data_IF_110716803028
#
_entry.id   IF_110716803028
#
_cell.length_a   1.000
_cell.length_b   1.000
_cell.length_c   1.000
_cell.angle_alpha   90.00
_cell.angle_beta   90.00
_cell.angle_gamma   90.00
#
_symmetry.space_group_name_H-M   'P 1'
#
loop_
_entity.id
_entity.type
_entity.pdbx_description
1 polymer ?
#
# COMPACT_ATOMS: atom_id res chain seq x y z
N UNK A 1 -31.92 -34.65 -29.82
CA UNK A 1 -31.41 -33.18 -29.82
C UNK A 1 -30.25 -33.23 -29.28
N UNK A 2 -28.67 -33.00 -29.60
CA UNK A 2 -27.65 -33.51 -29.21
C UNK A 2 -26.86 -32.00 -28.76
N UNK A 3 -26.53 -31.72 -28.00
CA UNK A 3 -25.51 -30.23 -27.20
C UNK A 3 -24.25 -30.98 -27.63
N UNK A 4 -24.07 -30.43 -28.48
CA UNK A 4 -22.42 -30.04 -29.02
C UNK A 4 -21.92 -28.98 -27.74
N UNK A 5 -21.07 -29.59 -26.29
CA UNK A 5 -19.97 -28.99 -25.91
C UNK A 5 -18.67 -29.13 -26.75
N UNK A 6 -18.63 -27.92 -27.05
CA UNK A 6 -17.17 -27.88 -27.69
C UNK A 6 -16.08 -27.60 -26.56
N UNK A 7 -15.07 -28.75 -25.94
CA UNK A 7 -13.64 -28.70 -25.50
C UNK A 7 -12.73 -27.63 -26.37
N UNK A 8 -11.97 -26.71 -25.80
CA UNK A 8 -11.46 -26.18 -25.75
C UNK A 8 -10.12 -27.23 -25.81
N UNK A 9 -9.57 -27.00 -27.28
CA UNK A 9 -8.47 -28.33 -27.39
C UNK A 9 -7.30 -27.30 -27.00
N UNK A 10 -6.51 -28.07 -26.47
CA UNK A 10 -5.18 -28.44 -25.78
C UNK A 10 -4.21 -28.63 -26.84
N UNK A 11 -3.63 -27.93 -27.41
CA UNK A 11 -2.14 -27.87 -28.55
C UNK A 11 -1.18 -28.18 -27.36
N UNK A 12 -0.83 -29.65 -27.13
CA UNK A 12 0.56 -29.90 -26.58
C UNK A 12 1.49 -29.77 -27.73
N UNK A 13 2.19 -28.90 -27.85
CA UNK A 13 3.58 -29.14 -28.18
C UNK A 13 4.48 -29.35 -27.53
N UNK A 14 5.05 -30.75 -27.63
CA UNK A 14 6.74 -31.68 -27.12
C UNK A 14 7.52 -31.28 -27.44
N UNK A 15 8.65 -30.73 -26.29
CA UNK A 15 9.78 -31.01 -25.89
C UNK A 15 10.78 -30.00 -25.18
N UNK A 16 11.12 -29.82 -24.20
CA UNK A 16 11.93 -29.31 -23.04
C UNK A 16 12.26 -29.34 -22.20
N UNK A 17 13.19 -29.26 -21.28
CA UNK A 17 13.54 -29.37 -19.80
C UNK A 17 13.00 -30.14 -18.93
N UNK A 18 13.23 -30.29 -18.08
CA UNK A 18 12.34 -31.35 -16.72
C UNK A 18 11.27 -30.38 -16.20
N UNK A 19 9.87 -31.37 -15.47
CA UNK A 19 9.00 -30.50 -15.21
C UNK A 19 9.60 -29.93 -13.60
N UNK A 20 9.06 -28.60 -13.71
CA UNK A 20 9.27 -28.21 -12.02
C UNK A 20 7.95 -28.57 -11.39
N UNK A 21 8.61 -29.57 -10.22
CA UNK A 21 7.36 -30.35 -9.36
C UNK A 21 6.18 -29.30 -9.26
N UNK A 22 5.30 -30.65 -9.58
CA UNK A 22 3.87 -29.76 -9.42
C UNK A 22 3.54 -29.13 -7.89
N UNK A 23 4.44 -27.76 -7.35
CA UNK A 23 3.22 -27.07 -6.70
C UNK A 23 2.01 -27.02 -6.13
N UNK A 24 1.24 -27.18 -5.72
CA UNK A 24 -0.01 -27.30 -5.16
C UNK A 24 -0.55 -25.18 -5.59
N UNK A 25 -1.24 -24.96 -6.62
CA UNK A 25 -1.58 -23.55 -6.59
C UNK A 25 -2.90 -23.79 -5.30
N UNK A 26 -2.85 -22.53 -4.51
CA UNK A 26 -4.25 -22.28 -3.81
C UNK A 26 -4.67 -21.11 -4.51
N UNK A 27 -5.85 -20.79 -4.60
CA UNK A 27 -6.46 -19.96 -4.90
C UNK A 27 -7.00 -19.22 -3.74
N UNK A 28 -6.37 -17.99 -3.24
CA UNK A 28 -6.95 -17.39 -1.91
C UNK A 28 -6.81 -15.54 -2.97
N UNK A 29 -8.34 -15.08 -2.77
CA UNK A 29 -8.54 -13.79 -2.65
C UNK A 29 -7.43 -12.80 -2.44
N UNK A 30 -6.75 -12.13 -3.07
CA UNK A 30 -6.00 -11.01 -2.98
C UNK A 30 -7.29 -9.51 -2.01
N UNK A 31 -6.47 -9.57 -1.14
CA UNK A 31 -7.21 -8.53 -0.03
C UNK A 31 -7.74 -7.19 -1.09
N UNK A 32 -9.37 -7.06 -1.48
CA UNK A 32 -9.74 -5.83 -2.29
C UNK A 32 -9.36 -4.37 -2.45
N UNK A 33 -8.88 -4.24 -2.71
CA UNK A 33 -8.35 -2.90 -2.88
C UNK A 33 -9.39 -2.09 -3.09
N UNK A 34 -9.45 -1.11 -2.94
CA UNK A 34 -11.02 -0.21 -3.21
C UNK A 34 -10.88 0.31 -4.54
N UNK A 35 -11.82 -0.12 -5.09
CA UNK A 35 -12.13 0.44 -6.82
C UNK A 35 -11.48 2.00 -7.17
N UNK A 36 -11.55 2.37 -6.27
CA UNK A 36 -10.81 3.71 -6.65
C UNK A 36 -9.14 4.27 -6.73
N UNK A 37 -9.11 2.90 -6.50
CA UNK A 37 -7.03 2.82 -6.67
C UNK A 37 -6.85 2.93 -7.78
N UNK A 38 -6.37 3.09 -9.06
CA UNK A 38 -5.91 2.42 -9.98
C UNK A 38 -4.66 2.02 -9.55
N UNK A 39 -3.87 0.74 -10.21
CA UNK A 39 -3.45 0.03 -10.58
C UNK A 39 -2.44 0.00 -11.20
N UNK A 40 -0.69 -0.23 -11.83
CA UNK A 40 -0.37 -0.36 -12.96
C UNK A 40 0.73 -1.28 -12.44
N UNK A 41 1.29 -2.69 -13.46
CA UNK A 41 2.26 -3.24 -13.56
C UNK A 41 2.70 -2.74 -14.15
N UNK A 42 4.26 -3.48 -14.16
CA UNK A 42 5.31 -3.13 -15.10
C UNK A 42 5.73 -4.60 -16.49
N UNK A 43 5.42 -4.60 -17.32
CA UNK A 43 5.97 -5.37 -18.48
C UNK A 43 6.83 -5.57 -19.03
N UNK A 44 8.40 -5.53 -18.81
CA UNK A 44 9.28 -4.90 -19.73
C UNK A 44 10.76 -6.34 -19.62
N UNK A 45 11.60 -5.75 -20.38
CA UNK A 45 13.11 -6.77 -20.51
C UNK A 45 14.00 -5.86 -20.06
N UNK A 46 13.49 -4.35 -19.96
CA UNK A 46 14.51 -3.17 -20.00
C UNK A 46 14.25 -2.48 -18.20
N UNK A 47 15.26 -2.97 -17.59
CA UNK A 47 15.07 -2.68 -15.94
C UNK A 47 15.38 -1.27 -15.86
N UNK A 48 15.90 -0.38 -17.06
CA UNK A 48 15.88 1.40 -16.50
C UNK A 48 14.14 1.32 -16.37
N UNK A 49 13.74 0.64 -17.78
CA UNK A 49 11.47 0.94 -16.81
C UNK A 49 11.25 0.48 -15.53
N UNK A 50 11.64 -0.75 -15.21
CA UNK A 50 11.39 -0.77 -13.73
C UNK A 50 11.45 0.10 -12.79
N UNK A 51 12.96 0.74 -12.82
CA UNK A 51 13.41 2.16 -12.55
C UNK A 51 12.83 3.06 -12.21
N UNK A 52 12.38 3.28 -13.82
CA UNK A 52 12.05 4.58 -13.73
C UNK A 52 10.60 4.57 -12.94
N UNK A 53 9.59 3.42 -13.61
CA UNK A 53 8.47 3.24 -12.20
C UNK A 53 8.50 3.25 -11.06
N UNK A 54 9.64 2.74 -10.65
CA UNK A 54 9.86 2.96 -8.68
C UNK A 54 9.94 3.90 -8.27
N UNK A 55 11.14 4.81 -9.05
CA UNK A 55 11.65 5.87 -9.07
C UNK A 55 10.82 7.11 -9.29
N UNK A 56 8.99 7.18 -10.16
CA UNK A 56 8.24 7.79 -10.27
C UNK A 56 7.06 7.66 -9.38
N UNK A 57 7.27 6.65 -8.55
CA UNK A 57 5.89 6.04 -7.90
C UNK A 57 4.95 5.88 -8.81
N UNK A 58 5.07 4.91 -9.77
CA UNK A 58 3.97 4.09 -10.39
C UNK A 58 3.35 3.63 -10.29
N UNK A 59 4.63 2.08 -10.09
CA UNK A 59 4.19 0.68 -9.67
C UNK A 59 5.56 0.02 -8.73
N UNK A 60 4.98 -0.80 -8.21
CA UNK A 60 6.12 -1.73 -7.18
C UNK A 60 5.87 -3.12 -7.95
N UNK A 61 4.91 -3.26 -8.95
CA UNK A 61 4.41 -4.30 -9.16
C UNK A 61 5.52 -4.80 -10.79
N UNK A 62 6.10 -5.94 -11.01
CA UNK A 62 6.39 -6.29 -12.19
C UNK A 62 5.63 -7.82 -12.48
N UNK A 63 5.22 -7.98 -14.08
CA UNK A 63 4.77 -8.85 -14.29
C UNK A 63 6.17 -9.64 -15.17
N UNK A 64 6.42 -10.92 -15.00
CA UNK A 64 7.52 -11.50 -15.94
C UNK A 64 6.86 -12.50 -16.36
N UNK A 65 6.87 -12.67 -18.04
CA UNK A 65 6.29 -14.01 -18.89
C UNK A 65 7.35 -15.04 -18.46
N UNK A 66 6.86 -16.54 -18.60
CA UNK A 66 7.46 -17.96 -17.99
C UNK A 66 8.95 -17.88 -18.40
N UNK A 67 9.23 -17.04 -19.87
CA UNK A 67 10.46 -17.26 -20.07
C UNK A 67 11.56 -16.09 -19.39
N UNK A 68 10.90 -15.44 -18.67
CA UNK A 68 11.80 -14.31 -18.65
C UNK A 68 12.07 -14.01 -16.71
N UNK A 69 11.56 -15.34 -16.27
CA UNK A 69 11.30 -15.32 -14.85
C UNK A 69 12.43 -15.22 -14.15
N UNK A 70 13.68 -15.47 -14.62
CA UNK A 70 15.01 -15.30 -14.01
C UNK A 70 15.19 -14.29 -13.65
N UNK A 71 14.59 -13.16 -14.86
CA UNK A 71 14.67 -11.85 -14.79
C UNK A 71 14.87 -10.95 -13.11
N UNK A 72 13.77 -11.86 -12.71
CA UNK A 72 12.68 -11.07 -11.23
C UNK A 72 13.98 -11.45 -10.46
N UNK A 73 14.85 -12.69 -10.15
CA UNK A 73 15.84 -12.79 -9.37
C UNK A 73 16.88 -11.85 -9.28
N UNK A 74 16.80 -11.65 -10.78
CA UNK A 74 18.45 -10.32 -11.03
C UNK A 74 17.68 -9.10 -10.83
N UNK A 75 16.77 -8.75 -10.62
CA UNK A 75 16.37 -7.25 -10.70
C UNK A 75 15.91 -7.16 -8.96
N UNK A 76 15.64 -8.07 -8.23
CA UNK A 76 15.42 -8.35 -6.95
C UNK A 76 17.05 -7.13 -5.86
N UNK A 77 18.09 -7.23 -6.83
CA UNK A 77 19.44 -6.48 -6.49
C UNK A 77 19.51 -4.83 -6.50
N UNK A 78 18.92 -4.86 -7.68
CA UNK A 78 18.40 -3.46 -8.09
C UNK A 78 17.49 -2.43 -6.81
N UNK A 79 16.05 -2.90 -7.12
CA UNK A 79 15.21 -2.54 -6.43
C UNK A 79 14.30 -3.41 -5.76
N UNK A 80 13.29 -3.15 -5.08
CA UNK A 80 12.54 -3.68 -3.93
C UNK A 80 11.09 -3.20 -5.17
N UNK A 81 10.72 -4.49 -5.34
CA UNK A 81 9.17 -4.47 -6.37
C UNK A 81 8.48 -6.12 -5.73
N UNK A 82 7.44 -6.15 -6.65
CA UNK A 82 6.59 -7.46 -6.06
C UNK A 82 6.82 -8.23 -7.43
N UNK A 83 6.91 -9.32 -7.85
CA UNK A 83 7.56 -10.30 -8.79
C UNK A 83 5.99 -11.15 -8.91
N UNK A 84 5.20 -10.47 -10.33
CA UNK A 84 4.36 -11.56 -10.86
C UNK A 84 5.18 -12.40 -11.84
N UNK A 85 4.34 -13.72 -12.05
CA UNK A 85 4.74 -14.77 -12.90
C UNK A 85 3.59 -15.10 -13.84
N UNK A 86 3.77 -14.77 -15.44
CA UNK A 86 3.22 -15.15 -16.20
C UNK A 86 3.01 -17.09 -16.64
N UNK A 87 2.53 -17.61 -16.49
CA UNK A 87 2.41 -19.05 -16.84
C UNK A 87 1.63 -18.72 -18.31
N UNK A 88 2.68 -20.15 -18.55
CA UNK A 88 2.09 -20.89 -20.43
C UNK A 88 0.66 -21.04 -20.48
N UNK A 89 -0.09 -21.04 -19.42
CA UNK A 89 -1.77 -21.33 -19.74
C UNK A 89 -2.31 -19.94 -19.36
N UNK A 90 -1.50 -18.67 -19.43
CA UNK A 90 -2.10 -17.34 -18.83
C UNK A 90 -2.52 -17.44 -17.56
N UNK A 91 -1.88 -18.16 -16.94
CA UNK A 91 -2.45 -17.71 -15.23
C UNK A 91 -1.53 -16.66 -14.80
N UNK A 92 -1.91 -15.65 -14.00
CA UNK A 92 -0.95 -14.83 -13.03
C UNK A 92 -0.72 -15.30 -11.45
N UNK A 93 0.77 -15.50 -10.92
CA UNK A 93 1.18 -16.04 -9.99
C UNK A 93 1.81 -15.28 -9.36
N UNK A 94 0.91 -15.05 -8.01
CA UNK A 94 2.48 -14.65 -7.18
C UNK A 94 3.30 -15.41 -6.19
N UNK A 95 4.78 -15.42 -5.74
CA UNK A 95 5.46 -16.18 -4.45
C UNK A 95 4.36 -15.96 -3.42
N UNK A 96 4.44 -16.92 -2.93
CA UNK A 96 4.19 -16.68 -1.07
C UNK A 96 5.07 -17.76 -0.72
N UNK A 97 5.83 -17.52 -0.44
CA UNK A 97 6.97 -18.43 0.39
C UNK A 97 7.25 -19.60 -0.67
N UNK A 98 7.02 -20.61 0.06
CA UNK A 98 7.03 -22.18 -0.76
C UNK A 98 6.58 -22.15 -1.99
N UNK A 99 4.94 -21.32 -1.86
CA UNK A 99 3.97 -21.75 -2.67
C UNK A 99 3.63 -20.17 -4.02
N UNK A 100 3.35 -21.00 -5.09
CA UNK A 100 2.59 -20.10 -5.70
C UNK A 100 1.31 -19.41 -5.82
N UNK A 101 0.82 -18.93 -5.54
CA UNK A 101 -0.76 -18.32 -5.43
C UNK A 101 -0.98 -17.51 -6.76
N UNK A 102 -2.34 -17.79 -7.52
CA UNK A 102 -2.51 -17.63 -8.55
C UNK A 102 -3.86 -16.40 -8.24
N UNK A 103 -3.31 -15.12 -8.68
CA UNK A 103 -3.57 -13.83 -8.68
C UNK A 103 -4.84 -13.52 -9.32
N UNK A 104 -4.68 -13.63 -10.87
CA UNK A 104 -5.64 -13.72 -11.78
C UNK A 104 -5.20 -14.45 -13.48
N UNK A 105 -5.96 -14.22 -14.34
CA UNK A 105 -5.63 -14.59 -15.66
C UNK A 105 -5.31 -13.79 -16.46
N UNK A 106 -4.89 -14.06 -17.82
CA UNK A 106 -4.63 -13.42 -19.27
C UNK A 106 -5.02 -13.49 -20.39
N UNK A 107 -6.21 -12.86 -21.04
CA UNK A 107 -6.58 -13.61 -22.17
C UNK A 107 -6.99 -12.44 -22.86
N UNK A 108 -6.21 -12.93 -24.36
CA UNK A 108 -5.99 -12.54 -25.61
C UNK A 108 -7.49 -12.12 -25.98
N UNK A 109 -7.47 -11.02 -26.91
CA UNK A 109 -8.59 -10.65 -27.81
C UNK A 109 -8.32 -10.38 -28.67
N UNK A 110 -9.02 -11.18 -29.82
CA UNK A 110 -8.54 -11.61 -31.17
C UNK A 110 -9.99 -11.08 -32.42
N UNK A 111 -11.07 -11.27 -31.63
CA UNK A 111 -12.20 -11.31 -32.26
C UNK A 111 -13.48 -10.85 -30.93
N UNK A 112 -14.92 -10.64 -31.51
CA UNK A 112 -15.95 -10.09 -31.02
C UNK A 112 -16.33 -11.49 -30.09
N UNK A 113 -16.30 -12.41 -30.21
CA UNK A 113 -16.70 -13.97 -29.73
C UNK A 113 -15.85 -14.04 -28.19
N UNK A 114 -14.26 -13.31 -27.92
CA UNK A 114 -13.62 -13.36 -26.91
C UNK A 114 -14.09 -12.27 -26.05
N UNK A 115 -14.49 -11.09 -26.15
CA UNK A 115 -15.10 -10.60 -25.55
C UNK A 115 -16.37 -11.00 -24.85
N UNK A 116 -16.84 -11.45 -25.52
CA UNK A 116 -18.19 -12.18 -24.81
C UNK A 116 -17.77 -13.70 -23.64
N UNK A 117 -17.05 -14.20 -24.40
CA UNK A 117 -16.46 -15.08 -23.16
C UNK A 117 -15.48 -14.62 -22.21
N UNK A 118 -15.14 -13.80 -22.27
CA UNK A 118 -13.94 -12.50 -21.20
C UNK A 118 -15.25 -11.79 -19.75
N UNK A 119 -16.59 -11.47 -20.85
CA UNK A 119 -17.70 -10.64 -19.69
C UNK A 119 -18.29 -11.81 -19.15
N UNK A 120 -18.02 -12.97 -19.14
CA UNK A 120 -18.91 -14.12 -18.51
C UNK A 120 -18.00 -14.61 -17.66
N UNK A 121 -16.54 -14.04 -17.20
CA UNK A 121 -15.99 -14.34 -16.14
C UNK A 121 -16.30 -13.10 -15.39
N UNK A 122 -16.80 -12.11 -15.65
CA UNK A 122 -17.00 -11.10 -14.26
C UNK A 122 -17.95 -11.71 -13.16
N UNK A 123 -17.33 -12.02 -11.76
CA UNK A 123 -17.61 -12.18 -10.79
C UNK A 123 -17.10 -13.70 -10.71
N UNK A 124 -16.65 -14.19 -11.70
CA UNK A 124 -15.93 -15.82 -11.49
C UNK A 124 -14.53 -15.44 -11.40
N UNK A 125 -14.00 -14.70 -11.77
CA UNK A 125 -12.17 -14.74 -11.94
C UNK A 125 -12.31 -13.22 -10.94
N UNK A 126 -10.96 -13.32 -9.67
CA UNK A 126 -10.78 -12.30 -9.23
C UNK A 126 -10.17 -11.12 -9.85
N UNK A 127 -9.37 -11.53 -10.92
CA UNK A 127 -8.45 -10.61 -11.78
C UNK A 127 -8.45 -11.27 -13.32
N UNK A 128 -9.12 -10.30 -14.31
CA UNK A 128 -8.55 -10.36 -15.38
C UNK A 128 -8.07 -9.29 -15.77
N UNK A 129 -6.67 -9.93 -16.83
CA UNK A 129 -5.75 -8.99 -17.45
C UNK A 129 -6.15 -9.34 -19.07
N UNK A 130 -6.35 -8.38 -20.08
CA UNK A 130 -6.79 -8.09 -21.22
C UNK A 130 -5.60 -7.85 -21.64
N UNK A 131 -5.29 -8.38 -23.41
CA UNK A 131 -4.48 -7.97 -23.90
C UNK A 131 -5.42 -7.92 -25.46
N UNK A 132 -5.40 -6.89 -25.95
CA UNK A 132 -5.90 -6.95 -26.92
C UNK A 132 -5.29 -5.53 -28.14
N UNK A 133 -3.68 -6.14 -28.27
CA UNK A 133 -3.43 -5.39 -28.85
C UNK A 133 -3.71 -4.95 -30.24
N UNK A 134 -4.83 -5.93 -30.82
CA UNK A 134 -5.33 -5.66 -32.69
C UNK A 134 -6.65 -4.91 -32.29
N UNK A 135 -7.33 -4.26 -31.06
CA UNK A 135 -8.89 -4.14 -30.34
C UNK A 135 -8.68 -3.54 -29.66
N UNK A 136 -8.90 -2.33 -29.62
CA UNK A 136 -8.19 -1.25 -28.53
C UNK A 136 -9.86 -0.86 -28.02
N UNK A 137 -10.52 -0.35 -28.26
CA UNK A 137 -11.54 0.77 -27.58
C UNK A 137 -13.05 0.24 -27.52
N UNK A 138 -12.95 -0.72 -28.49
CA UNK A 138 -15.06 -1.11 -28.50
C UNK A 138 -15.21 -2.31 -27.16
N UNK A 139 -14.02 -3.32 -27.27
CA UNK A 139 -13.93 -4.23 -26.42
C UNK A 139 -13.77 -3.65 -25.03
N UNK A 140 -12.98 -2.71 -24.91
CA UNK A 140 -12.50 -1.89 -23.59
C UNK A 140 -14.00 -1.97 -22.83
N UNK A 141 -15.09 -0.50 -23.18
CA UNK A 141 -16.22 -0.16 -23.29
C UNK A 141 -17.06 -1.25 -22.51
N UNK A 142 -17.36 -2.20 -23.06
CA UNK A 142 -17.93 -3.39 -22.86
C UNK A 142 -17.83 -4.32 -21.93
N UNK A 143 -16.28 -4.24 -21.56
CA UNK A 143 -15.94 -5.37 -20.53
C UNK A 143 -16.09 -4.31 -19.35
N UNK A 144 -15.73 -2.70 -19.44
CA UNK A 144 -15.52 -2.07 -18.05
C UNK A 144 -16.95 -2.03 -17.60
N UNK A 145 -18.19 -2.22 -18.48
CA UNK A 145 -19.79 -1.83 -18.13
C UNK A 145 -19.97 -3.55 -17.32
N UNK A 146 -19.37 -4.36 -17.81
CA UNK A 146 -19.70 -5.72 -16.72
C UNK A 146 -18.51 -5.84 -15.87
N UNK A 147 -17.68 -6.09 -15.67
CA UNK A 147 -16.85 -5.86 -14.69
C UNK A 147 -16.75 -4.77 -13.61
N UNK A 148 -17.63 -3.66 -14.30
CA UNK A 148 -18.20 -2.58 -13.00
C UNK A 148 -19.40 -2.89 -12.43
N UNK A 149 -20.22 -3.90 -13.18
CA UNK A 149 -21.40 -4.36 -12.06
C UNK A 149 -21.06 -5.41 -11.05
N UNK A 150 -19.86 -5.62 -10.95
CA UNK A 150 -19.54 -6.73 -9.55
C UNK A 150 -18.25 -6.28 -9.19
N UNK A 151 -18.10 -6.50 -7.79
CA UNK A 151 -17.07 -5.93 -6.80
C UNK A 151 -16.00 -6.86 -6.42
N UNK A 152 -16.25 -8.15 -7.17
CA UNK A 152 -15.97 -9.49 -6.55
C UNK A 152 -14.38 -9.90 -7.87
N UNK A 153 -14.63 -9.13 -8.93
CA UNK A 153 -13.39 -9.10 -10.11
C UNK A 153 -12.68 -7.99 -10.30
N UNK A 154 -11.53 -7.59 -11.34
CA UNK A 154 -10.91 -6.57 -11.08
C UNK A 154 -10.58 -6.84 -12.56
N UNK A 155 -10.78 -5.82 -13.47
CA UNK A 155 -10.47 -5.86 -14.96
C UNK A 155 -9.53 -4.75 -15.29
N UNK A 156 -8.36 -5.97 -15.39
CA UNK A 156 -6.85 -4.76 -16.12
C UNK A 156 -6.76 -5.11 -17.93
N UNK A 157 -6.01 -4.00 -18.43
CA UNK A 157 -5.88 -3.87 -19.78
C UNK A 157 -4.65 -3.75 -19.71
N UNK A 158 -3.75 -4.82 -21.24
CA UNK A 158 -2.45 -4.27 -21.53
C UNK A 158 -2.11 -2.71 -21.92
N UNK A 159 -1.54 -2.36 -22.08
CA UNK A 159 -0.97 -0.90 -23.04
C UNK A 159 0.47 -0.70 -23.46
N UNK A 160 0.44 -0.54 -24.59
CA UNK A 160 2.05 -0.52 -24.85
C UNK A 160 2.73 1.25 -24.70
N UNK A 161 1.78 2.29 -24.64
CA UNK A 161 1.91 3.72 -24.27
C UNK A 161 1.21 4.03 -22.82
N UNK A 162 2.03 5.09 -22.33
CA UNK A 162 1.07 6.25 -21.33
C UNK A 162 0.05 6.59 -22.11
N UNK A 163 0.21 6.97 -23.08
CA UNK A 163 -1.24 7.80 -24.18
C UNK A 163 -2.35 6.51 -24.08
N UNK A 164 -1.77 5.56 -24.58
CA UNK A 164 -2.78 3.96 -24.70
C UNK A 164 -3.60 3.72 -22.96
N UNK A 165 -2.32 3.84 -22.00
CA UNK A 165 -3.07 3.43 -20.81
C UNK A 165 -3.66 4.43 -20.49
N UNK A 166 -3.95 5.90 -20.31
CA UNK A 166 -4.54 7.10 -20.09
C UNK A 166 -6.07 6.67 -21.00
N UNK A 167 -5.81 6.05 -21.90
CA UNK A 167 -7.14 6.06 -22.96
C UNK A 167 -8.37 5.13 -21.87
N UNK A 168 -7.40 4.04 -21.19
CA UNK A 168 -8.11 2.38 -20.73
C UNK A 168 -8.59 3.21 -19.34
N UNK A 169 -7.70 3.94 -18.50
CA UNK A 169 -8.49 4.21 -17.81
C UNK A 169 -9.41 5.56 -17.62
N UNK A 170 -9.85 5.96 -19.16
CA UNK A 170 -10.64 7.06 -19.42
C UNK A 170 -12.13 6.57 -19.66
N UNK A 171 -12.48 4.89 -19.91
CA UNK A 171 -13.45 4.37 -20.87
C UNK A 171 -14.14 4.61 -19.85
N UNK A 172 -15.45 4.74 -20.75
CA UNK A 172 -16.85 5.36 -19.75
C UNK A 172 -16.73 5.68 -18.81
N UNK A 173 -16.34 6.84 -18.26
CA UNK A 173 -15.82 7.73 -17.13
C UNK A 173 -15.25 6.97 -15.93
N UNK A 174 -15.51 5.51 -15.81
CA UNK A 174 -14.72 4.77 -14.35
C UNK A 174 -13.41 4.36 -15.09
N UNK A 175 -13.25 3.98 -16.40
CA UNK A 175 -11.95 2.76 -17.02
C UNK A 175 -11.95 1.71 -16.08
N UNK A 176 -10.77 0.74 -16.85
CA UNK A 176 -10.59 -0.37 -15.88
C UNK A 176 -9.50 -0.29 -14.82
N UNK A 177 -10.07 -0.99 -14.13
CA UNK A 177 -9.44 -1.22 -12.56
C UNK A 177 -7.55 -0.78 -12.16
N UNK A 178 -6.96 -1.43 -13.87
CA UNK A 178 -5.70 -1.70 -13.55
C UNK A 178 -5.12 -1.61 -15.29
N UNK A 179 -4.11 -1.35 -15.06
CA UNK A 179 -2.90 -1.28 -16.27
C UNK A 179 -2.14 -2.37 -16.15
N UNK A 180 -1.03 -3.39 -17.25
CA UNK A 180 -0.48 -3.80 -17.20
C UNK A 180 0.58 -2.87 -18.81
N UNK A 181 1.13 -1.97 -18.38
CA UNK A 181 2.39 -1.25 -18.93
C UNK A 181 3.55 -1.88 -19.59
N UNK A 182 3.00 -2.82 -20.73
CA UNK A 182 4.06 -3.51 -21.38
C UNK A 182 4.96 -2.51 -22.54
N UNK A 183 6.23 -2.02 -22.05
CA UNK A 183 7.34 -1.03 -22.86
C UNK A 183 8.42 -1.31 -22.36
N UNK A 184 9.61 -1.30 -23.23
CA UNK A 184 11.00 -0.96 -23.11
C UNK A 184 11.48 0.23 -22.94
N UNK A 185 10.59 1.01 -23.14
CA UNK A 185 10.88 2.93 -23.07
C UNK A 185 10.76 3.45 -21.67
N UNK A 186 11.94 3.97 -20.64
CA UNK A 186 11.81 4.61 -19.66
C UNK A 186 11.41 5.69 -19.74
N UNK A 187 10.47 6.57 -20.55
CA UNK A 187 10.44 7.74 -20.71
C UNK A 187 8.36 7.25 -19.96
N UNK A 188 7.86 6.03 -20.83
CA UNK A 188 6.16 5.51 -20.43
C UNK A 188 5.86 5.83 -19.29
N UNK A 189 6.63 5.03 -18.46
CA UNK A 189 6.14 4.78 -16.64
C UNK A 189 6.00 6.43 -16.35
N UNK A 190 7.47 7.14 -16.93
CA UNK A 190 7.63 8.89 -16.25
C UNK A 190 5.78 9.48 -16.40
N UNK A 191 5.78 9.44 -17.83
CA UNK A 191 4.72 10.35 -18.23
C UNK A 191 3.07 9.44 -17.81
N UNK A 192 2.91 8.46 -17.47
CA UNK A 192 2.13 7.93 -17.29
C UNK A 192 1.27 8.24 -15.67
N UNK A 193 2.38 8.18 -15.04
CA UNK A 193 3.07 8.59 -13.47
C UNK A 193 2.38 10.44 -13.61
N UNK A 194 2.76 11.10 -14.70
CA UNK A 194 2.90 12.31 -14.27
C UNK A 194 1.07 12.92 -14.36
N UNK A 195 0.27 11.52 -15.77
CA UNK A 195 -0.71 12.15 -16.02
C UNK A 195 -2.12 11.18 -14.62
N UNK A 196 -1.56 10.13 -14.28
CA UNK A 196 -2.38 9.46 -13.02
C UNK A 196 -2.14 10.55 -11.34
N UNK A 197 -0.86 11.20 -11.71
CA UNK A 197 -0.99 11.93 -9.81
C UNK A 197 -1.68 13.14 -10.50
N UNK A 198 -1.43 13.75 -11.77
CA UNK A 198 -2.45 14.90 -12.17
C UNK A 198 -4.25 15.09 -12.16
N UNK A 199 -4.29 13.75 -12.18
CA UNK A 199 -5.31 13.03 -11.61
C UNK A 199 -6.19 12.56 -10.33
N UNK A 200 -4.83 12.73 -9.34
CA UNK A 200 -5.34 12.15 -8.15
C UNK A 200 -5.97 10.99 -8.34
N UNK A 201 -5.37 9.87 -9.16
CA UNK A 201 -5.63 8.44 -9.28
C UNK A 201 -4.00 7.52 -8.59
N UNK A 202 -3.15 8.04 -8.39
CA UNK A 202 -1.93 7.84 -7.88
C UNK A 202 -1.60 8.73 -7.29
N UNK A 203 -1.05 8.85 -5.89
CA UNK A 203 -0.63 9.99 -4.68
C UNK A 203 0.86 9.99 -5.01
N UNK A 204 1.26 11.00 -4.76
CA UNK A 204 3.01 11.10 -5.41
C UNK A 204 4.27 10.26 -4.21
N UNK A 205 4.27 9.39 -4.92
CA UNK A 205 5.35 8.20 -4.15
C UNK A 205 5.26 6.99 -3.68
N UNK A 206 6.07 6.29 -4.10
CA UNK A 206 5.99 4.65 -4.93
C UNK A 206 5.26 3.97 -2.55
N UNK A 207 4.16 3.45 -3.29
CA UNK A 207 2.97 2.40 -2.40
C UNK A 207 2.27 2.61 -1.44
N UNK A 208 1.26 2.46 -1.58
CA UNK A 208 -0.01 2.49 -0.51
C UNK A 208 -0.11 3.76 -0.30
N UNK A 209 -0.72 4.88 -1.35
CA UNK A 209 -1.77 5.97 -0.90
C UNK A 209 -2.47 5.81 -0.78
N UNK A 210 -2.95 5.31 0.42
CA UNK A 210 -4.72 5.55 0.95
C UNK A 210 -5.06 6.05 1.82
N UNK A 211 -5.91 6.62 2.04
CA UNK A 211 -6.74 7.61 3.27
C UNK A 211 -7.02 7.08 4.07
N UNK A 212 -6.48 7.47 5.61
CA UNK A 212 -6.55 6.69 6.89
C UNK A 212 -7.59 7.66 7.61
N UNK A 213 -8.55 7.38 7.97
CA UNK A 213 -9.57 7.95 8.27
C UNK A 213 -9.23 8.38 9.70
N UNK A 214 -9.05 9.66 10.19
CA UNK A 214 -8.50 10.40 11.48
C UNK A 214 -9.40 11.05 12.04
N UNK A 215 -9.80 10.77 13.41
CA UNK A 215 -10.99 11.19 14.39
C UNK A 215 -10.36 11.87 15.52
N UNK A 216 -10.96 13.40 15.76
CA UNK A 216 -10.06 14.08 17.01
C UNK A 216 -10.40 13.05 17.88
N UNK A 217 -9.59 13.08 19.03
CA UNK A 217 -9.84 12.47 20.15
C UNK A 217 -8.98 13.44 20.84
N UNK A 218 -10.18 13.43 22.63
CA UNK A 218 -9.97 14.63 23.58
C UNK A 218 -8.87 13.63 24.86
N UNK A 219 -7.73 14.93 24.66
CA UNK A 219 -6.99 14.12 25.68
C UNK A 219 -7.61 14.44 27.28
N UNK A 220 -7.29 13.45 28.04
CA UNK A 220 -8.33 12.93 29.76
C UNK A 220 -7.31 12.99 30.27
N UNK A 221 -5.74 12.64 30.33
CA UNK A 221 -4.91 12.48 31.53
C UNK A 221 -3.52 12.80 30.73
N UNK A 222 -2.83 13.62 31.28
CA UNK A 222 -1.11 13.75 31.04
C UNK A 222 -0.38 13.59 32.33
N UNK A 223 0.28 12.73 32.35
CA UNK A 223 1.13 12.46 33.18
C UNK A 223 2.44 11.72 33.11
N UNK A 224 3.41 12.00 33.96
CA UNK A 224 4.95 11.93 34.03
C UNK A 224 5.07 10.58 34.23
N UNK A 225 5.85 9.46 34.11
CA UNK A 225 5.51 8.38 34.47
C UNK A 225 6.81 8.05 35.31
N UNK A 226 8.07 8.21 34.53
CA UNK A 226 9.03 7.58 34.70
C UNK A 226 10.25 7.69 33.96
N UNK A 227 10.91 6.32 33.77
CA UNK A 227 11.80 6.79 32.35
C UNK A 227 11.57 5.42 31.67
N UNK A 228 12.04 5.32 30.45
CA UNK A 228 11.51 4.15 29.54
C UNK A 228 12.44 4.15 28.75
N UNK A 229 12.49 3.21 27.72
CA UNK A 229 13.17 3.09 26.35
C UNK A 229 12.22 3.96 25.11
N UNK A 230 13.30 4.86 24.81
CA UNK A 230 12.03 5.83 23.86
C UNK A 230 13.02 5.55 22.76
N UNK A 231 11.75 5.62 21.59
CA UNK A 231 12.64 4.98 20.20
C UNK A 231 12.33 6.13 19.38
N UNK A 232 13.45 6.68 18.64
CA UNK A 232 12.81 7.67 17.10
C UNK A 232 13.60 6.97 15.77
N UNK A 233 12.49 6.88 15.13
CA UNK A 233 12.11 6.65 13.61
C UNK A 233 12.95 7.59 12.99
N UNK A 234 14.52 7.68 12.51
CA UNK A 234 14.95 8.22 11.46
C UNK A 234 14.84 7.90 9.81
N UNK A 235 14.12 8.01 9.43
CA UNK A 235 13.25 7.71 7.91
C UNK A 235 14.51 8.31 6.44
N UNK A 236 14.39 7.40 5.85
CA UNK A 236 15.45 7.92 4.57
C UNK A 236 14.75 9.29 3.98
N UNK A 237 13.39 9.34 3.73
CA UNK A 237 13.21 10.45 3.09
C UNK A 237 12.64 11.69 4.43
N UNK A 238 12.60 12.94 4.06
CA UNK A 238 12.31 14.13 4.92
C UNK A 238 10.19 14.07 4.60
N UNK A 239 9.79 14.47 5.93
CA UNK A 239 8.74 14.10 6.73
C UNK A 239 8.52 16.05 5.98
N UNK A 240 7.18 16.40 6.12
CA UNK A 240 6.13 17.98 5.66
C UNK A 240 5.68 18.11 6.68
N UNK A 241 5.67 19.67 7.04
CA UNK A 241 4.67 19.74 8.07
C UNK A 241 3.24 19.39 7.79
N UNK A 242 2.86 18.79 9.16
CA UNK A 242 1.66 17.80 9.53
C UNK A 242 1.84 16.70 9.07
N UNK A 243 2.94 16.01 8.89
CA UNK A 243 2.86 14.71 8.84
C UNK A 243 3.81 14.33 10.05
N UNK A 244 3.41 12.92 10.36
CA UNK A 244 4.06 12.19 11.06
C UNK A 244 3.92 10.36 11.08
N UNK A 245 3.81 10.04 11.63
CA UNK A 245 3.46 8.23 12.25
C UNK A 245 2.74 7.90 13.39
N UNK A 246 1.77 7.05 12.87
CA UNK A 246 1.11 6.68 13.84
C UNK A 246 0.92 5.69 14.82
N UNK A 247 0.99 6.02 16.12
CA UNK A 247 1.90 4.89 17.69
C UNK A 247 0.68 5.59 18.61
N UNK A 248 0.82 3.96 18.91
CA UNK A 248 -0.29 4.00 20.29
C UNK A 248 0.34 2.47 21.01
N UNK A 249 -0.17 2.75 22.38
CA UNK A 249 -0.01 1.55 23.42
C UNK A 249 -0.57 0.35 23.02
N UNK A 250 -1.91 0.67 21.98
CA UNK A 250 -2.94 -0.09 21.82
C UNK A 250 -2.89 -0.34 20.35
N UNK A 251 -2.96 -1.20 19.24
CA UNK A 251 -3.44 -1.57 18.04
C UNK A 251 -4.62 -0.75 17.69
N UNK A 252 -5.80 -1.03 18.40
CA UNK A 252 -6.89 -0.25 18.32
C UNK A 252 -7.15 1.44 18.14
N UNK A 253 -6.13 2.32 18.51
CA UNK A 253 -6.47 3.58 18.65
C UNK A 253 -4.77 4.39 19.06
N UNK A 254 -4.10 5.06 17.50
CA UNK A 254 -3.64 5.05 17.29
C UNK A 254 -2.90 6.98 17.45
N UNK A 255 -2.24 7.46 17.85
CA UNK A 255 -2.02 9.33 17.57
C UNK A 255 -1.43 8.69 16.35
N UNK A 256 -1.28 10.63 15.85
CA UNK A 256 -0.51 10.92 15.31
C UNK A 256 0.25 11.80 15.93
N UNK A 257 1.69 11.27 15.54
CA UNK A 257 3.18 11.79 16.39
C UNK A 257 3.39 12.46 15.13
N UNK A 258 3.93 13.70 15.44
CA UNK A 258 4.00 14.87 14.34
C UNK A 258 5.88 14.44 14.36
N UNK A 259 6.12 14.80 13.39
CA UNK A 259 7.61 14.54 12.78
C UNK A 259 8.69 15.46 13.76
N UNK A 260 9.49 15.53 14.12
CA UNK A 260 10.28 16.81 14.43
C UNK A 260 10.90 17.91 12.98
N UNK A 261 10.34 18.09 12.33
CA UNK A 261 10.40 19.12 10.96
C UNK A 261 10.04 20.47 11.21
N UNK A 262 9.11 20.64 11.93
CA UNK A 262 9.10 22.21 13.03
C UNK A 262 10.48 23.03 13.52
N UNK A 263 10.76 23.98 13.96
CA UNK A 263 11.72 24.32 14.41
C UNK A 263 11.65 24.42 15.96
N UNK A 264 12.01 24.26 16.58
CA UNK A 264 11.67 24.62 18.25
C UNK A 264 12.11 25.91 18.32
N UNK A 265 12.13 26.75 18.85
CA UNK A 265 12.42 28.17 19.00
C UNK A 265 13.61 28.16 19.51
N UNK A 266 14.95 28.17 18.69
CA UNK A 266 15.86 28.84 18.72
C UNK A 266 16.97 28.03 19.72
N UNK A 267 16.92 26.44 20.14
CA UNK A 267 17.41 25.57 20.70
C UNK A 267 17.81 24.51 20.21
N UNK A 268 17.39 23.77 19.38
CA UNK A 268 17.43 22.23 18.79
C UNK A 268 16.86 22.54 17.04
N UNK A 269 17.77 22.27 15.98
CA UNK A 269 18.02 21.91 15.19
C UNK A 269 16.55 21.50 14.78
N UNK A 270 15.81 21.50 13.54
CA UNK A 270 14.54 20.81 12.90
C UNK A 270 15.57 19.64 12.27
N UNK A 271 14.51 18.32 12.89
CA UNK A 271 14.88 16.73 12.09
C UNK A 271 13.96 16.20 11.26
N UNK A 272 13.77 16.86 9.92
CA UNK A 272 12.84 16.48 9.27
C UNK A 272 12.61 15.03 8.94
N UNK A 273 13.46 13.93 9.03
CA UNK A 273 13.54 12.90 8.86
C UNK A 273 12.89 12.37 9.82
N UNK A 274 12.58 13.00 11.08
CA UNK A 274 12.56 12.25 12.43
C UNK A 274 11.30 12.27 12.60
N UNK A 275 10.38 11.09 13.49
CA UNK A 275 9.22 10.96 14.69
C UNK A 275 10.14 10.23 15.65
N UNK A 276 10.10 11.02 16.63
CA UNK A 276 10.24 10.31 18.30
C UNK A 276 8.89 10.15 18.97
N UNK A 277 9.08 8.65 18.27
CA UNK A 277 7.50 7.63 18.40
C UNK A 277 6.95 7.26 19.62
N UNK A 278 8.39 7.35 21.12
CA UNK A 278 7.60 6.92 22.14
C UNK A 278 7.91 5.80 22.76
N UNK A 279 7.71 4.88 23.45
CA UNK A 279 8.15 3.52 24.21
C UNK A 279 8.73 2.54 23.27
N UNK A 280 9.30 1.55 23.70
CA UNK A 280 9.48 0.09 23.06
C UNK A 280 8.66 -0.68 22.57
N UNK A 281 7.96 -0.60 23.26
CA UNK A 281 6.87 -1.76 23.15
C UNK A 281 5.43 -0.92 22.43
N UNK A 282 5.58 0.46 22.01
CA UNK A 282 4.47 0.98 21.19
C UNK A 282 4.24 0.38 19.52
N UNK A 283 2.64 0.32 19.21
CA UNK A 283 2.52 0.13 17.93
C UNK A 283 2.56 1.21 16.94
N UNK A 284 3.47 0.70 16.11
CA UNK A 284 3.32 1.75 14.75
C UNK A 284 2.79 1.04 13.40
N UNK A 285 2.30 2.28 12.77
CA UNK A 285 1.76 1.40 11.74
C UNK A 285 2.48 1.37 10.39
N UNK A 286 2.63 -0.17 9.59
CA UNK A 286 3.16 -0.53 8.16
C UNK A 286 2.30 -0.51 7.25
N UNK A 287 3.10 -0.41 6.08
CA UNK A 287 2.06 -0.88 4.72
C UNK A 287 1.25 -1.81 4.94
N UNK A 288 -0.21 -1.48 3.98
CA UNK A 288 -1.37 -2.44 4.07
C UNK A 288 -1.72 -2.40 5.58
N UNK A 289 -1.90 -1.55 6.41
CA UNK A 289 -2.88 -1.33 7.37
C UNK A 289 -2.37 -2.23 8.77
N UNK A 290 -1.09 -2.79 8.54
CA UNK A 290 -0.66 -3.71 9.53
C UNK A 290 0.07 -2.82 10.76
N UNK A 291 0.09 -3.45 11.95
CA UNK A 291 1.01 -2.86 13.18
C UNK A 291 2.58 -3.82 13.28
N UNK A 292 3.65 -3.10 13.58
CA UNK A 292 4.60 -3.62 14.08
C UNK A 292 5.22 -3.35 15.55
N UNK A 293 5.34 -3.51 16.52
CA UNK A 293 5.97 -3.37 17.49
C UNK A 293 7.35 -2.26 17.10
N UNK A 294 7.51 -1.08 17.58
CA UNK A 294 8.57 0.09 17.46
C UNK A 294 9.89 -0.63 18.02
N UNK A 295 9.67 -1.99 18.69
CA UNK A 295 11.67 -2.41 18.76
C UNK A 295 11.47 -3.65 17.73
N UNK A 296 10.81 -3.84 17.04
CA UNK A 296 10.87 -4.99 15.43
C UNK A 296 11.14 -3.92 14.47
N UNK A 297 11.50 -2.68 14.66
CA UNK A 297 11.84 -1.64 13.49
C UNK A 297 13.01 -1.67 13.01
N UNK A 298 13.59 -1.88 11.81
CA UNK A 298 15.10 -2.22 11.31
C UNK A 298 15.05 -1.41 10.55
N UNK A 299 16.34 -0.91 10.34
CA UNK A 299 16.89 0.00 8.89
C UNK A 299 16.80 -0.90 7.56
N UNK A 300 15.88 -0.22 7.08
CA UNK A 300 15.16 -0.81 5.33
C UNK A 300 14.14 -1.70 5.81
N UNK A 301 13.58 -1.47 6.92
CA UNK A 301 11.97 -1.46 7.07
C UNK A 301 10.86 -0.54 6.19
N UNK A 302 9.54 -0.58 6.39
CA UNK A 302 9.08 0.35 5.90
C UNK A 302 7.94 0.87 6.79
N UNK A 303 7.77 1.80 7.07
CA UNK A 303 6.66 2.78 7.76
C UNK A 303 5.48 3.46 6.85
N UNK A 304 4.68 3.58 7.78
CA UNK A 304 3.38 4.88 6.96
C UNK A 304 3.37 6.12 7.42
N UNK A 305 3.96 7.08 7.07
CA UNK A 305 3.69 8.11 7.03
C UNK A 305 1.93 8.52 7.07
N UNK A 306 1.73 9.39 7.47
CA UNK A 306 0.53 9.75 7.56
C UNK A 306 0.41 11.34 7.74
N UNK A 307 -0.43 12.26 6.53
CA UNK A 307 -0.30 13.95 7.72
C UNK A 307 -1.91 14.11 8.04
N UNK A 308 -2.10 15.42 8.40
CA UNK A 308 -3.25 15.58 9.03
C UNK A 308 -4.99 15.60 8.44
N UNK A 309 -4.22 15.33 7.52
CA UNK A 309 -5.44 14.99 6.25
C UNK A 309 -6.11 13.56 5.94
N UNK A 310 -4.92 12.80 6.87
CA UNK A 310 -5.38 11.19 6.59
C UNK A 310 -4.50 10.61 5.07
N UNK A 311 -3.59 11.77 4.81
CA UNK A 311 -3.17 10.90 3.31
C UNK A 311 -2.15 9.84 3.82
N UNK A 312 -1.75 8.94 2.92
CA UNK A 312 -0.67 8.08 3.62
C UNK A 312 0.67 7.90 2.66
N UNK A 313 1.79 7.71 2.61
CA UNK A 313 2.89 7.50 1.60
C UNK A 313 3.68 6.28 2.67
N UNK A 314 4.63 5.72 2.20
CA UNK A 314 5.26 4.36 2.68
C UNK A 314 6.37 5.56 2.85
N UNK A 315 7.14 5.17 3.73
CA UNK A 315 8.68 5.84 3.98
C UNK A 315 9.57 4.47 5.01
N UNK A 316 11.09 4.16 4.17
CA UNK A 316 11.69 3.47 4.44
C UNK A 316 12.38 4.10 5.22
N UNK A 317 12.87 3.05 6.81
CA UNK A 317 13.54 3.24 7.98
C UNK A 317 15.03 3.27 7.53
N UNK A 318 15.61 4.40 7.86
CA UNK A 318 16.87 4.37 7.64
C UNK A 318 17.92 4.00 9.30
N UNK A 319 17.14 4.41 10.13
CA UNK A 319 17.71 4.18 11.18
C UNK A 319 16.53 4.16 12.61
N UNK A 320 17.06 3.21 13.97
CA UNK A 320 15.94 3.27 14.43
C UNK A 320 16.59 3.74 15.71
N UNK A 321 16.57 4.62 16.60
CA UNK A 321 17.73 5.15 17.64
C UNK A 321 17.03 4.93 18.87
N UNK A 322 17.42 3.98 19.94
CA UNK A 322 16.63 3.76 21.19
C UNK A 322 17.73 4.14 22.68
N UNK A 323 16.51 4.87 23.65
CA UNK A 323 17.65 5.81 24.02
C UNK A 323 16.59 5.72 25.88
N UNK A 324 16.77 5.30 26.75
CA UNK A 324 16.73 5.76 27.97
C UNK A 324 16.26 7.42 28.12
N UNK A 325 14.83 7.81 28.57
CA UNK A 325 14.53 9.33 28.41
C UNK A 325 13.44 9.06 29.78
N UNK A 326 12.88 10.19 29.84
CA UNK A 326 11.45 10.27 30.99
C UNK A 326 10.27 10.44 29.92
N UNK A 327 9.70 9.72 30.39
CA UNK A 327 8.17 9.24 29.65
C UNK A 327 7.24 9.86 30.53
N UNK A 328 6.04 10.20 29.74
CA UNK A 328 4.57 11.02 29.83
C UNK A 328 3.81 10.07 29.42
N UNK A 329 2.85 9.48 30.35
CA UNK A 329 1.82 9.02 29.67
C UNK A 329 0.61 9.80 29.19
N UNK A 330 0.30 9.76 27.90
CA UNK A 330 -0.61 10.81 27.09
C UNK A 330 -2.06 9.97 26.86
N UNK A 331 -3.32 10.07 27.74
CA UNK A 331 -4.57 8.93 27.81
C UNK A 331 -5.83 10.12 26.73
N UNK A 332 -6.57 9.69 25.62
CA UNK A 332 -7.10 10.68 25.27
C UNK A 332 -8.28 9.79 25.22
N UNK A 333 -9.72 10.12 25.03
CA UNK A 333 -11.16 9.41 24.36
C UNK A 333 -11.43 10.17 23.35
N UNK A 334 -12.32 9.06 22.50
CA UNK A 334 -13.43 9.87 21.37
C UNK A 334 -14.47 8.91 21.43
N UNK A 335 -16.13 8.85 21.89
CA UNK A 335 -17.02 8.25 22.39
C UNK A 335 -16.67 7.40 24.01
N UNK A 336 -17.22 6.39 23.66
CA UNK A 336 -16.47 5.26 24.88
C UNK A 336 -15.11 4.37 24.60
N UNK A 337 -14.65 4.79 23.50
CA UNK A 337 -13.08 4.44 23.31
C UNK A 337 -12.16 4.96 24.47
N UNK A 338 -10.83 4.92 24.85
CA UNK A 338 -9.98 5.30 25.28
C UNK A 338 -8.56 4.51 24.57
N UNK A 339 -7.57 5.66 24.55
CA UNK A 339 -6.47 5.10 24.26
C UNK A 339 -5.69 5.91 24.77
N UNK A 340 -4.05 5.40 24.44
CA UNK A 340 -3.12 5.67 25.40
C UNK A 340 -2.20 5.41 24.32
N UNK A 341 -0.43 6.61 24.85
CA UNK A 341 0.44 6.63 24.61
C UNK A 341 1.57 6.92 25.31
N UNK A 342 2.75 5.95 25.16
CA UNK A 342 3.68 6.66 26.22
C UNK A 342 4.78 7.43 25.61
N UNK A 343 5.03 8.24 24.97
CA UNK A 343 5.68 9.38 24.70
C UNK A 343 6.66 10.60 25.55
N UNK A 344 8.10 10.36 24.89
CA UNK A 344 9.11 11.32 25.86
C UNK A 344 8.34 12.41 26.37
N UNK A 345 9.01 13.39 27.67
CA UNK A 345 8.63 14.44 27.46
C UNK A 345 9.55 15.26 27.34
N UNK A 346 9.45 16.05 26.52
CA UNK A 346 10.38 16.96 25.80
C UNK A 346 9.63 17.86 24.35
N UNK A 347 9.85 19.17 24.26
CA UNK A 347 9.50 20.15 23.26
C UNK A 347 9.17 19.53 21.72
N UNK A 348 9.92 18.98 21.35
CA UNK A 348 10.22 18.14 19.90
C UNK A 348 9.69 17.26 19.86
N UNK A 349 8.61 16.61 20.48
CA UNK A 349 7.48 16.06 21.09
C UNK A 349 6.55 16.26 20.34
N UNK A 350 5.15 15.97 19.51
CA UNK A 350 4.52 17.02 19.32
C UNK A 350 3.21 16.02 18.96
N UNK A 351 1.67 16.02 19.16
CA UNK A 351 0.67 15.47 18.59
C UNK A 351 -0.03 16.48 17.68
N UNK A 352 -0.21 16.12 16.68
CA UNK A 352 -1.16 16.73 15.76
C UNK A 352 -2.19 16.48 15.83
N UNK A 353 -3.20 18.28 16.27
CA UNK A 353 -3.84 18.80 16.44
C UNK A 353 -5.09 18.29 15.55
N UNK A 354 -6.32 18.50 16.26
CA UNK A 354 -7.71 18.34 15.41
C UNK A 354 -8.04 20.09 14.59
N UNK A 355 -8.42 19.55 13.39
CA UNK A 355 -8.93 20.73 12.99
C UNK A 355 -9.71 22.16 13.42
N UNK A 356 -9.22 23.27 13.34
CA UNK A 356 -9.64 24.21 14.64
C UNK A 356 -9.08 24.73 16.27
N UNK A 357 -8.32 24.29 16.18
CA UNK A 357 -7.11 24.06 17.52
C UNK A 357 -6.06 25.43 16.87
N UNK A 358 -5.62 26.21 17.76
CA UNK A 358 -4.96 27.32 17.26
C UNK A 358 -3.64 26.85 16.88
N UNK A 359 -2.92 25.57 16.74
CA UNK A 359 -1.67 25.07 16.43
C UNK A 359 -1.77 23.51 16.03
N UNK A 360 -1.01 24.03 14.42
CA UNK A 360 -1.22 22.24 13.73
C UNK A 360 -0.45 21.09 14.55
N UNK A 361 0.22 21.50 15.40
CA UNK A 361 0.58 20.15 16.49
C UNK A 361 1.21 20.79 17.78
N UNK A 362 0.76 20.21 18.89
CA UNK A 362 1.04 20.48 20.39
C UNK A 362 2.15 19.89 21.02
N UNK A 363 2.99 20.18 21.33
CA UNK A 363 4.01 19.60 22.27
C UNK A 363 3.61 18.97 23.57
N UNK A 364 4.30 17.87 23.63
CA UNK A 364 3.65 16.87 24.94
C UNK A 364 4.05 17.66 26.23
N UNK A 365 5.30 18.34 26.21
CA UNK A 365 5.75 19.49 27.23
C UNK A 365 4.42 20.63 27.68
N UNK A 366 3.81 20.89 26.72
CA UNK A 366 2.57 21.86 27.03
C UNK A 366 1.63 21.10 26.92
N UNK A 367 0.87 20.16 26.57
CA UNK A 367 -0.37 19.58 26.41
C UNK A 367 -0.95 19.36 27.51
N UNK A 368 -2.09 19.58 27.34
CA UNK A 368 -3.20 19.38 28.88
C UNK A 368 -4.18 18.76 28.36
N UNK A 369 -4.99 18.64 29.76
CA UNK A 369 -6.50 17.71 29.45
C UNK A 369 -7.58 18.81 28.75
N UNK A 370 -8.49 18.93 27.90
CA UNK A 370 -8.98 18.79 27.25
C UNK A 370 -8.31 19.52 25.69
N UNK A 371 -7.27 19.09 25.34
CA UNK A 371 -6.83 19.35 23.83
C UNK A 371 -7.28 18.60 22.91
N UNK A 372 -7.71 18.89 21.87
CA UNK A 372 -8.00 17.86 20.82
C UNK A 372 -6.67 17.67 19.58
N UNK A 373 -6.88 16.01 19.57
CA UNK A 373 -5.92 15.60 18.83
C UNK A 373 -5.97 14.26 17.92
N UNK A 374 -5.21 14.24 16.65
CA UNK A 374 -5.63 12.96 16.09
C UNK A 374 -5.78 11.95 16.24
N UNK A 375 -6.02 10.94 16.30
CA UNK A 375 -6.12 9.48 16.55
C UNK A 375 -6.96 8.91 15.03
N UNK A 376 -6.12 7.86 14.71
CA UNK A 376 -6.42 6.92 14.18
C UNK A 376 -7.28 5.73 14.99
N UNK A 377 -8.96 5.44 14.44
CA UNK A 377 -9.21 4.50 14.71
C UNK A 377 -9.33 2.81 13.93
N UNK A 378 -8.87 1.96 14.46
CA UNK A 378 -9.02 0.40 13.89
C UNK A 378 -9.78 -0.49 14.37
N UNK A 379 -10.60 -1.16 13.64
CA UNK A 379 -11.29 -2.26 14.23
C UNK A 379 -10.62 -3.91 14.32
N UNK A 380 -10.28 -3.77 15.11
CA UNK A 380 -9.07 -4.93 15.64
C UNK A 380 -7.64 -5.26 15.43
N UNK A 381 -6.70 -5.31 15.92
CA UNK A 381 -5.58 -5.36 15.85
C UNK A 381 -4.90 -6.87 14.14
N UNK A 382 -4.28 -5.90 13.63
CA UNK A 382 -3.40 -7.25 12.61
C UNK A 382 -2.50 -7.03 12.72
N UNK A 383 -1.50 -8.11 13.74
CA UNK A 383 -0.50 -8.00 14.40
C UNK A 383 0.14 -9.42 13.21
N UNK A 384 1.19 -9.33 12.61
CA UNK A 384 1.69 -10.63 11.28
C UNK A 384 0.43 -11.15 10.33
N UNK A 385 -0.23 -10.26 9.86
CA UNK A 385 -1.37 -10.56 8.87
C UNK A 385 -3.15 -10.93 9.23
N UNK A 386 -2.80 -11.58 10.73
CA UNK A 386 -4.36 -11.96 11.24
C UNK A 386 -4.88 -10.70 12.12
N UNK A 387 -6.22 -11.15 11.68
CA UNK A 387 -6.94 -9.75 13.16
C UNK A 387 -7.37 -10.92 13.88
N UNK A 388 -6.51 -10.03 14.96
CA UNK A 388 -6.44 -10.67 16.78
C UNK A 388 -7.05 -9.67 17.17
N UNK A 389 -8.79 -10.28 17.95
CA UNK A 389 -9.67 -9.85 18.64
C UNK A 389 -8.78 -9.69 19.93
N UNK A 390 -8.02 -9.12 20.43
CA UNK A 390 -7.60 -8.63 21.89
C UNK A 390 -8.79 -8.14 22.90
N UNK A 391 -8.87 -8.61 23.91
CA UNK A 391 -9.86 -8.63 24.90
C UNK A 391 -8.89 -7.96 25.67
N UNK A 392 -9.12 -6.43 25.88
CA UNK A 392 -7.96 -5.63 26.43
C UNK A 392 -8.30 -5.55 28.02
N UNK A 393 -7.41 -6.17 29.10
CA UNK A 393 -8.06 -6.03 30.68
C UNK A 393 -7.18 -4.95 31.46
N UNK A 394 -7.70 -4.24 31.68
CA UNK A 394 -7.42 -2.84 32.31
C UNK A 394 -7.34 -3.81 34.00
N UNK A 395 -6.86 -4.07 34.53
CA UNK A 395 -6.55 -4.21 35.84
C UNK A 395 -7.07 -2.84 36.59
N UNK A 396 -7.38 -2.68 37.84
CA UNK A 396 -8.20 -1.69 38.17
C UNK A 396 -7.22 -1.08 39.10
#
# INVERSE_FOLDING_TARGET
MSSRTRGFSRRVLSTGPEPLRKNRVRVVPRAASTRDDKEVWIQTTNVQVLLAALECGLSTTALFPSDNAALAEEWRKVGRFTPLALTDDGTVTEEDGDFYRAVGITCEVTGPDDVDDIAMMAGVEPLVVVDSSTWRIIPAENLVAKFGATDESRLFSVSETAKDAEAMFEALETGVDGVVLRTDDAAEPRELAAYLKKRGMIGGGGDGVGSLELTPAVVTRVETVGTGDRVCVDCASAFHPGEGLLVGSFATGLFLVHSECLDAEGYVNSRPFRVNAGALCSYVVTPGGKTAYLSELRAGDDVTCVNEDGHTRVMTVGRVKVEQRQMVLVEAECGEKKFAALLQNAETVRLVTAPGEDTRAVSVSTLDVGHRVLVHLQEGARHTGLKIVEEEWYEQ
#
